data_IF_410784135456
#
_entry.id   IF_410784135456
#
_cell.length_a   1.000
_cell.length_b   1.000
_cell.length_c   1.000
_cell.angle_alpha   90.00
_cell.angle_beta   90.00
_cell.angle_gamma   90.00
#
_symmetry.space_group_name_H-M   'P 1'
#
loop_
_entity.id
_entity.type
_entity.pdbx_description
1 polymer ?
#
# COMPACT_ATOMS: atom_id res chain seq x y z
N UNK A 1 22.82 -5.39 38.88
CA UNK A 1 23.08 -6.53 38.76
C UNK A 1 23.68 -6.94 37.55
N UNK A 2 25.00 -7.72 37.26
CA UNK A 2 25.65 -8.13 36.37
C UNK A 2 24.67 -9.46 35.42
N UNK A 3 24.04 -9.62 34.56
CA UNK A 3 23.69 -10.95 33.94
C UNK A 3 25.05 -11.07 33.15
N UNK A 4 25.95 -12.44 33.05
CA UNK A 4 26.87 -12.60 32.75
C UNK A 4 26.36 -13.88 32.21
N UNK A 5 26.24 -14.14 30.68
CA UNK A 5 25.98 -15.60 29.94
C UNK A 5 26.77 -15.98 30.56
N UNK A 6 26.79 -17.64 30.25
CA UNK A 6 27.35 -18.56 30.10
C UNK A 6 28.83 -18.17 28.98
N UNK A 7 28.75 -17.59 27.88
CA UNK A 7 29.86 -17.31 26.94
C UNK A 7 30.47 -15.63 27.40
N UNK A 8 30.45 -15.16 28.40
CA UNK A 8 30.92 -13.93 29.21
C UNK A 8 30.54 -12.79 28.34
N UNK A 9 28.96 -12.83 27.41
CA UNK A 9 28.88 -11.79 26.99
C UNK A 9 27.91 -10.92 27.84
N UNK A 10 27.97 -9.69 28.08
CA UNK A 10 27.59 -8.48 28.57
C UNK A 10 26.22 -8.24 27.53
N UNK A 11 25.04 -8.81 28.08
CA UNK A 11 23.70 -8.47 27.58
C UNK A 11 23.60 -6.89 26.97
N UNK A 12 23.71 -6.32 27.71
CA UNK A 12 23.58 -4.75 27.80
C UNK A 12 24.80 -4.00 26.96
N UNK A 13 25.95 -4.73 27.10
CA UNK A 13 26.89 -4.10 25.55
C UNK A 13 26.23 -4.71 24.49
N UNK A 14 26.22 -5.90 24.23
CA UNK A 14 25.10 -6.17 23.01
C UNK A 14 23.82 -5.43 22.84
N UNK A 15 22.99 -5.06 23.42
CA UNK A 15 21.98 -4.18 23.26
C UNK A 15 22.71 -2.69 22.49
N UNK A 16 23.55 -2.32 23.24
CA UNK A 16 24.25 -0.77 23.34
C UNK A 16 24.88 -0.57 22.15
N UNK A 17 25.70 -1.93 21.25
CA UNK A 17 25.88 -1.88 20.33
C UNK A 17 25.39 -1.66 18.99
N UNK A 18 25.39 -0.35 18.82
CA UNK A 18 24.76 0.29 17.35
C UNK A 18 25.24 -0.41 16.35
N UNK A 19 24.41 -0.84 15.89
CA UNK A 19 24.76 -1.51 14.37
C UNK A 19 24.90 -0.43 13.53
N UNK A 20 25.58 -0.43 13.48
CA UNK A 20 26.58 0.64 11.99
C UNK A 20 25.38 0.28 10.68
N UNK A 21 23.96 0.45 11.01
CA UNK A 21 23.23 0.18 9.81
C UNK A 21 23.24 1.64 8.97
N UNK A 22 24.01 1.50 7.94
CA UNK A 22 23.81 2.57 6.93
C UNK A 22 22.23 2.31 6.45
N UNK A 23 21.67 2.82 7.21
CA UNK A 23 20.11 3.25 7.05
C UNK A 23 20.10 3.82 5.50
N UNK A 24 20.31 3.12 4.30
CA UNK A 24 19.96 3.95 3.84
C UNK A 24 18.55 4.22 3.79
N UNK A 25 17.98 4.90 3.90
CA UNK A 25 16.76 5.76 4.06
C UNK A 25 15.47 5.04 2.78
N UNK A 26 16.00 4.05 2.36
CA UNK A 26 15.13 3.38 1.55
C UNK A 26 13.59 3.66 1.92
N UNK A 27 12.45 4.30 1.55
CA UNK A 27 10.78 3.64 2.08
C UNK A 27 10.39 2.47 1.26
N UNK A 28 10.01 1.79 2.61
CA UNK A 28 9.91 -0.06 2.31
C UNK A 28 8.45 -0.10 2.24
N UNK A 29 8.20 -0.94 1.71
CA UNK A 29 6.74 -1.47 1.97
C UNK A 29 6.13 -2.17 3.41
N UNK A 30 5.63 -1.47 4.11
CA UNK A 30 4.43 -1.85 5.49
C UNK A 30 4.32 -2.77 5.56
N UNK A 31 3.92 -3.97 4.58
CA UNK A 31 3.65 -5.27 4.40
C UNK A 31 4.16 -6.34 4.50
N UNK A 32 5.54 -6.24 3.52
CA UNK A 32 6.27 -7.47 3.09
C UNK A 32 7.90 -6.48 3.24
N UNK A 33 7.92 -5.32 3.81
CA UNK A 33 9.16 -4.94 4.21
C UNK A 33 10.17 -5.06 3.11
N UNK A 34 10.37 -4.74 1.83
CA UNK A 34 10.81 -4.52 0.72
C UNK A 34 10.79 -3.44 0.17
N UNK A 35 11.93 -2.56 -0.59
CA UNK A 35 12.01 -1.56 -1.04
C UNK A 35 10.67 -1.20 -1.88
N UNK A 36 10.35 0.05 -1.68
CA UNK A 36 8.50 0.60 -2.83
C UNK A 36 9.50 0.02 -4.18
N UNK A 37 8.30 -0.23 -4.65
CA UNK A 37 8.53 -0.57 -6.53
C UNK A 37 7.60 1.11 -7.11
N UNK A 38 7.84 0.93 -8.25
CA UNK A 38 7.03 2.29 -9.41
C UNK A 38 5.48 2.44 -8.87
N UNK A 39 5.05 1.12 -8.59
CA UNK A 39 3.61 0.93 -8.54
C UNK A 39 2.99 0.64 -7.33
N UNK A 40 3.98 1.21 -6.02
CA UNK A 40 3.55 1.62 -4.67
C UNK A 40 2.22 2.43 -4.30
N UNK A 41 1.81 2.41 -3.62
CA UNK A 41 -0.20 2.87 -3.13
C UNK A 41 0.18 3.82 -1.94
N UNK A 42 -0.51 4.82 -2.02
CA UNK A 42 -0.03 5.59 -0.81
C UNK A 42 -1.96 5.81 -0.29
N UNK A 43 -2.07 5.44 0.90
CA UNK A 43 -3.28 5.48 1.42
C UNK A 43 -3.56 6.72 2.15
N UNK A 44 -4.80 7.46 2.18
CA UNK A 44 -4.77 8.70 2.72
C UNK A 44 -4.47 8.98 4.32
N UNK A 45 -3.73 7.88 5.25
CA UNK A 45 -2.96 8.01 6.34
C UNK A 45 -1.88 8.03 5.91
N UNK A 46 -1.14 8.31 4.77
CA UNK A 46 0.29 8.47 4.44
C UNK A 46 0.65 7.30 4.74
N UNK A 47 0.45 6.07 4.79
CA UNK A 47 1.00 4.45 4.66
C UNK A 47 1.25 3.91 3.43
N UNK A 48 2.49 3.12 2.96
CA UNK A 48 3.16 2.75 1.47
C UNK A 48 2.86 1.91 1.35
N UNK A 49 2.87 1.61 0.65
CA UNK A 49 2.58 -0.06 0.31
C UNK A 49 2.75 -0.78 -1.58
N UNK A 50 3.73 -1.62 -1.64
CA UNK A 50 3.01 -2.35 -3.22
C UNK A 50 1.86 -2.50 -3.59
N UNK A 51 1.94 -2.27 -4.61
CA UNK A 51 0.73 -2.76 -5.08
C UNK A 51 0.08 -4.41 -4.96
N UNK A 52 0.80 -5.47 -5.02
CA UNK A 52 0.37 -6.33 -5.06
C UNK A 52 0.14 -7.25 -3.85
N UNK A 53 1.20 -6.62 -2.47
CA UNK A 53 0.60 -6.83 -1.24
C UNK A 53 -0.66 -5.93 -0.47
N UNK A 54 -1.00 -5.24 -1.11
CA UNK A 54 -2.16 -4.20 -0.87
C UNK A 54 -3.38 -4.78 -1.20
N UNK A 55 -3.01 -5.04 -2.53
CA UNK A 55 -4.33 -5.72 -3.44
C UNK A 55 -4.53 -6.81 -2.71
N UNK A 56 -3.46 -7.91 -2.15
CA UNK A 56 -3.92 -9.03 -1.81
C UNK A 56 -4.34 -9.08 -0.38
N UNK A 57 -4.27 -7.63 0.35
CA UNK A 57 -5.11 -7.69 1.61
C UNK A 57 -6.14 -7.42 1.79
N UNK A 58 -6.48 -6.29 0.92
CA UNK A 58 -7.66 -5.67 0.93
C UNK A 58 -8.81 -6.84 0.23
N UNK A 59 -8.04 -7.77 -0.49
CA UNK A 59 -8.97 -8.89 -1.46
C UNK A 59 -9.84 -9.76 0.30
N UNK A 60 -8.42 -10.16 0.84
CA UNK A 60 -9.03 -10.71 2.26
C UNK A 60 -10.06 -10.22 3.55
N UNK A 61 -9.45 -8.28 3.11
CA UNK A 61 -10.69 -7.84 4.27
C UNK A 61 -11.87 -7.71 3.79
N UNK A 62 -12.18 -8.38 2.33
CA UNK A 62 -13.77 -7.83 1.77
C UNK A 62 -14.33 -9.45 1.72
N UNK A 63 -13.22 -10.91 1.49
CA UNK A 63 -13.82 -12.03 1.35
C UNK A 63 -13.44 -12.87 2.71
N UNK A 64 -12.90 -12.93 3.51
CA UNK A 64 -12.60 -13.19 4.64
C UNK A 64 -13.21 -13.11 6.11
N UNK A 65 -14.29 -13.59 6.08
CA UNK A 65 -15.07 -13.38 7.71
C UNK A 65 -13.94 -13.30 9.10
N UNK A 66 -13.62 -12.67 9.52
CA UNK A 66 -13.21 -12.14 10.59
C UNK A 66 -14.02 -11.95 12.19
N UNK A 67 -13.74 -12.88 12.97
CA UNK A 67 -15.15 -12.60 14.62
C UNK A 67 -14.71 -12.03 14.99
N UNK A 68 -13.04 -11.02 15.32
CA UNK A 68 -12.87 -10.61 16.00
C UNK A 68 -13.54 -8.97 15.11
N UNK A 69 -13.39 -8.93 14.11
CA UNK A 69 -13.88 -7.38 13.60
C UNK A 69 -15.42 -7.21 13.42
N UNK A 70 -15.80 -6.23 14.14
CA UNK A 70 -17.08 -5.60 14.62
C UNK A 70 -17.29 -4.72 12.87
N UNK A 71 -16.75 -4.28 12.77
CA UNK A 71 -17.10 -2.93 11.75
C UNK A 71 -16.65 -3.91 10.52
N UNK A 72 -17.72 -3.79 9.63
CA UNK A 72 -18.18 -4.51 8.50
C UNK A 72 -18.12 -2.79 7.68
N UNK A 73 -16.93 -2.84 6.47
CA UNK A 73 -16.31 -1.89 5.28
C UNK A 73 -17.51 -2.34 4.22
N UNK A 74 -17.81 -1.14 3.94
CA UNK A 74 -18.76 -0.83 2.37
C UNK A 74 -17.68 -0.98 1.53
N UNK A 75 -18.31 -1.17 -0.03
CA UNK A 75 -17.56 -1.58 -1.35
C UNK A 75 -16.80 -0.13 -1.42
N UNK A 76 -16.90 0.74 -1.10
CA UNK A 76 -16.19 1.88 -1.22
C UNK A 76 -15.19 2.25 0.15
N UNK A 77 -14.76 1.60 0.93
CA UNK A 77 -14.45 1.18 2.38
C UNK A 77 -12.90 0.48 1.75
N UNK A 78 -11.88 1.11 2.60
CA UNK A 78 -10.74 0.10 2.60
C UNK A 78 -10.43 0.21 4.19
N UNK A 79 -9.39 -0.68 4.81
CA UNK A 79 -8.71 -0.43 6.01
C UNK A 79 -7.36 -0.46 6.11
N UNK A 80 -6.59 0.51 6.68
CA UNK A 80 -5.63 0.64 6.50
C UNK A 80 -4.84 -0.32 7.11
N UNK A 81 -4.06 -1.65 6.52
CA UNK A 81 -3.17 -2.94 7.09
C UNK A 81 -2.41 -2.51 8.78
N UNK A 82 -1.79 -1.22 7.98
CA UNK A 82 -1.18 -0.85 9.64
C UNK A 82 -1.58 0.19 10.71
N UNK A 83 -2.14 1.17 10.49
CA UNK A 83 -2.80 1.51 11.53
C UNK A 83 -4.51 1.62 11.63
N UNK A 84 -4.75 0.49 10.79
CA UNK A 84 -6.40 0.38 10.96
C UNK A 84 -7.28 1.47 10.78
N UNK A 85 -6.96 2.16 10.41
CA UNK A 85 -7.70 3.60 9.90
C UNK A 85 -8.73 3.24 8.55
N UNK A 86 -9.64 3.73 8.54
CA UNK A 86 -11.00 3.02 7.52
C UNK A 86 -10.87 4.48 6.74
N UNK A 87 -10.77 4.34 5.40
CA UNK A 87 -10.83 5.53 4.54
C UNK A 87 -12.18 5.46 3.47
N UNK A 88 -13.07 6.35 2.86
CA UNK A 88 -13.73 5.83 1.69
C UNK A 88 -13.05 5.51 0.40
N UNK A 89 -12.06 5.29 0.36
CA UNK A 89 -11.17 5.13 -1.00
C UNK A 89 -10.59 3.73 -1.01
N UNK A 90 -10.76 3.26 -2.27
CA UNK A 90 -10.53 2.25 -2.99
C UNK A 90 -8.94 2.53 -4.16
N UNK A 91 -8.01 1.34 -4.16
CA UNK A 91 -7.11 1.26 -4.96
C UNK A 91 -7.50 1.28 -6.55
N UNK A 92 -6.69 2.05 -7.25
CA UNK A 92 -6.74 1.80 -8.68
C UNK A 92 -6.56 -0.15 -9.18
N UNK A 93 -7.31 -0.04 -10.46
CA UNK A 93 -6.86 -1.10 -11.08
C UNK A 93 -5.51 -0.35 -12.14
N UNK A 94 -4.92 -1.70 -11.69
CA UNK A 94 -3.29 -1.35 -13.05
C UNK A 94 -2.73 -2.20 -13.96
N UNK A 95 -3.00 -2.34 -15.52
CA UNK A 95 -3.40 -3.52 -16.18
C UNK A 95 -1.80 -4.04 -16.46
N UNK A 96 -1.18 -3.35 -16.00
CA UNK A 96 0.61 -3.78 -16.38
C UNK A 96 0.82 -4.27 -14.98
N UNK A 97 -0.08 -4.57 -14.23
CA UNK A 97 0.28 -5.67 -13.36
C UNK A 97 -0.21 -7.17 -13.43
N UNK A 98 0.43 -8.39 -13.41
CA UNK A 98 -0.44 -9.40 -13.90
C UNK A 98 -1.09 -10.16 -13.11
N UNK A 99 -0.84 -9.39 -11.47
CA UNK A 99 -1.96 -10.48 -10.73
C UNK A 99 -2.90 -9.35 -10.30
N UNK A 100 -3.08 -8.27 -10.81
CA UNK A 100 -3.98 -7.22 -10.40
C UNK A 100 -5.70 -7.74 -11.78
N UNK A 101 -6.50 -7.17 -11.09
CA UNK A 101 -7.74 -7.91 -11.07
C UNK A 101 -9.16 -6.52 -10.92
N UNK A 102 -9.70 -6.55 -12.02
CA UNK A 102 -11.41 -5.60 -11.75
C UNK A 102 -12.27 -6.43 -10.50
N UNK A 103 -11.95 -5.89 -9.53
CA UNK A 103 -12.82 -6.72 -8.29
C UNK A 103 -13.78 -5.47 -7.75
N UNK A 104 -14.71 -5.26 -7.36
CA UNK A 104 -16.01 -4.71 -6.87
C UNK A 104 -15.73 -4.64 -5.63
N UNK A 105 -15.41 -3.28 -4.75
CA UNK A 105 -15.18 -2.97 -3.40
C UNK A 105 -13.27 -3.10 -3.20
N UNK A 106 -12.71 -3.45 -4.35
CA UNK A 106 -11.03 -3.24 -4.24
C UNK A 106 -10.90 -2.21 -5.22
N UNK A 107 -10.84 -2.85 -6.19
CA UNK A 107 -10.38 -2.03 -7.34
C UNK A 107 -11.44 -1.07 -8.49
N UNK A 108 -12.92 -1.20 -8.03
CA UNK A 108 -13.84 -0.88 -8.69
C UNK A 108 -15.14 -0.32 -7.72
N UNK A 109 -15.91 0.31 -7.41
CA UNK A 109 -16.08 1.45 -8.64
C UNK A 109 -15.20 2.41 -9.22
N UNK A 110 -14.39 2.91 -9.91
CA UNK A 110 -13.64 4.20 -10.34
C UNK A 110 -13.82 5.26 -9.56
N UNK A 111 -15.24 5.88 -9.33
CA UNK A 111 -15.28 7.09 -8.45
C UNK A 111 -14.64 6.90 -7.30
N UNK A 112 -14.07 5.77 -6.81
CA UNK A 112 -13.64 5.76 -5.27
C UNK A 112 -12.46 5.73 -5.29
N UNK A 113 -11.68 5.26 -6.38
CA UNK A 113 -10.09 4.99 -6.70
C UNK A 113 -9.23 6.22 -6.09
N UNK A 114 -8.49 6.11 -5.51
CA UNK A 114 -7.01 6.70 -4.66
C UNK A 114 -6.44 7.39 -6.56
N UNK A 115 -6.33 8.29 -6.38
CA UNK A 115 -4.97 8.97 -7.56
C UNK A 115 -3.90 8.35 -7.71
N UNK A 116 -3.46 7.45 -9.03
CA UNK A 116 -2.26 6.77 -8.41
C UNK A 116 -0.99 7.90 -9.39
N UNK A 117 -1.75 8.16 -10.74
CA UNK A 117 -0.82 8.79 -11.41
C UNK A 117 -2.16 9.43 -12.70
N UNK A 118 -1.53 10.64 -13.03
CA UNK A 118 -2.62 11.46 -14.23
C UNK A 118 -2.02 10.85 -15.70
N UNK A 119 -2.96 10.34 -16.66
CA UNK A 119 -2.43 10.50 -17.40
C UNK A 119 -2.10 11.41 -18.58
N UNK A 120 -1.09 11.21 -18.88
CA UNK A 120 -0.46 12.25 -19.46
C UNK A 120 -0.96 12.11 -21.69
N UNK A 121 -1.60 11.36 -21.76
CA UNK A 121 -2.10 10.89 -22.93
C UNK A 121 -2.75 12.63 -23.78
N UNK A 122 -2.70 12.89 -24.69
CA UNK A 122 -3.14 13.83 -25.65
C UNK A 122 -4.14 13.70 -25.96
N UNK A 123 -5.67 14.21 -25.96
CA UNK A 123 -6.94 13.88 -26.56
C UNK A 123 -6.72 13.86 -27.81
N UNK A 124 -6.96 12.98 -28.82
CA UNK A 124 -6.64 13.12 -30.36
C UNK A 124 -7.44 13.97 -31.41
N UNK A 125 -8.62 13.75 -30.87
CA UNK A 125 -10.00 14.64 -31.13
C UNK A 125 -11.17 14.72 -30.29
N UNK A 126 -12.63 15.50 -30.97
CA UNK A 126 -13.73 15.67 -30.18
C UNK A 126 -12.88 17.39 -29.76
N UNK A 127 -13.89 17.86 -28.64
CA UNK A 127 -14.23 19.17 -28.07
C UNK A 127 -13.05 19.79 -27.18
N UNK A 128 -11.99 18.20 -26.61
CA UNK A 128 -10.97 18.35 -25.68
C UNK A 128 -9.79 17.95 -26.60
N UNK A 129 -10.31 18.37 -27.70
CA UNK A 129 -8.46 18.13 -28.53
C UNK A 129 -7.39 18.94 -28.26
N UNK A 130 -6.39 18.34 -27.80
CA UNK A 130 -5.19 19.00 -27.15
C UNK A 130 -4.55 19.27 -26.05
N UNK A 131 -5.73 18.25 -25.18
CA UNK A 131 -5.96 18.19 -23.86
C UNK A 131 -5.33 17.12 -23.09
N UNK A 132 -4.70 17.33 -21.63
CA UNK A 132 -4.32 16.24 -21.35
C UNK A 132 -5.40 15.39 -20.67
N UNK A 133 -5.67 13.81 -20.65
CA UNK A 133 -6.67 13.27 -20.22
C UNK A 133 -7.15 13.14 -19.17
N UNK A 134 -6.29 13.80 -18.29
CA UNK A 134 -6.12 13.82 -16.46
C UNK A 134 -7.28 12.76 -16.39
N UNK A 135 -7.08 11.44 -16.78
CA UNK A 135 -7.69 9.94 -16.13
C UNK A 135 -6.90 9.61 -15.97
N UNK A 136 -7.68 8.75 -14.20
CA UNK A 136 -6.06 7.57 -13.98
C UNK A 136 -5.34 7.31 -14.55
N UNK A 137 -4.40 7.44 -14.90
CA UNK A 137 -3.18 6.76 -16.28
C UNK A 137 -2.42 5.71 -15.29
N UNK A 138 -2.14 4.77 -16.17
CA UNK A 138 -1.38 3.76 -16.30
C UNK A 138 -0.24 3.61 -16.78
N UNK A 139 0.99 3.94 -16.63
CA UNK A 139 1.76 3.80 -17.71
C UNK A 139 2.18 2.16 -17.97
#
# INVERSE_FOLDING_TARGET
>A
MNYITEDNINFFDELNKDDDINVIDTECCLIENKPLTENYITLNCNHKFNYIPIFNELIKQKTVYNPNEITKLKNYQIKCPYCRQITNNIIPYIPCIPSSKKINGVTLPNIYCLNHKNCSWKIKSGKNKGKLCNCNGFD
#
